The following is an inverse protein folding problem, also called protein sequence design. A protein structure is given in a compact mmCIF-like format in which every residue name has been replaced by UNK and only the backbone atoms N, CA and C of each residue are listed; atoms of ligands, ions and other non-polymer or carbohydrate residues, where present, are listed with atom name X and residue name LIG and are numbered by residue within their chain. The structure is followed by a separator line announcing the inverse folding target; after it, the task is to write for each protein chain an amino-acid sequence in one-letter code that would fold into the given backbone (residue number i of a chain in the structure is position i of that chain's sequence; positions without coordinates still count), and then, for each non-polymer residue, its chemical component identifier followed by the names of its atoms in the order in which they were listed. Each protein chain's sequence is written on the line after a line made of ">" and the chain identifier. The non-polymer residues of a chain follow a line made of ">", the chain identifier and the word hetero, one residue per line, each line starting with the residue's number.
data_IF_695014316442
#
_entry.id   IF_695014316442
#
_cell.length_a   1.000
_cell.length_b   1.000
_cell.length_c   1.000
_cell.angle_alpha   90.00
_cell.angle_beta   90.00
_cell.angle_gamma   90.00
#
_symmetry.space_group_name_H-M   'P 1'
#
loop_
_entity.id
_entity.type
_entity.pdbx_description
1 polymer ?
#
# COMPACT_ATOMS: atom_id res chain seq x y z
N UNK A 1 -45.81 16.68 -15.90
CA UNK A 1 -45.17 18.25 -15.74
C UNK A 1 -44.23 17.40 -14.60
N UNK A 2 -42.93 17.53 -15.24
CA UNK A 2 -41.90 18.19 -15.37
C UNK A 2 -41.60 18.81 -14.16
N UNK A 3 -39.83 18.80 -14.35
CA UNK A 3 -38.78 19.51 -13.50
C UNK A 3 -38.32 19.17 -12.09
N UNK A 4 -37.49 17.74 -12.09
CA UNK A 4 -36.32 17.69 -11.79
C UNK A 4 -35.45 17.20 -12.83
N UNK A 5 -34.73 17.81 -13.14
CA UNK A 5 -33.36 17.71 -14.49
C UNK A 5 -32.29 18.63 -13.69
N UNK A 6 -31.42 18.23 -14.20
CA UNK A 6 -29.68 18.43 -13.53
C UNK A 6 -29.42 17.81 -12.69
N UNK A 7 -28.36 17.13 -12.48
CA UNK A 7 -27.15 17.01 -13.36
C UNK A 7 -26.34 15.65 -12.90
N UNK A 8 -26.58 14.75 -13.81
CA UNK A 8 -26.81 13.18 -13.58
C UNK A 8 -25.83 12.43 -14.93
N UNK A 9 -25.54 13.24 -15.94
CA UNK A 9 -25.31 12.96 -17.31
C UNK A 9 -23.92 13.07 -18.20
N UNK A 10 -22.62 13.29 -17.25
CA UNK A 10 -21.52 13.85 -17.60
C UNK A 10 -20.32 12.91 -16.26
N UNK A 11 -20.72 12.31 -16.45
CA UNK A 11 -19.44 11.17 -15.57
C UNK A 11 -19.64 9.67 -16.27
N UNK A 12 -20.33 9.09 -17.00
CA UNK A 12 -20.59 7.62 -17.76
C UNK A 12 -19.98 7.80 -19.10
N UNK A 13 -19.06 8.46 -19.40
CA UNK A 13 -17.92 8.73 -21.24
C UNK A 13 -16.91 9.37 -21.05
N UNK A 14 -16.40 8.69 -20.61
CA UNK A 14 -15.06 8.34 -19.95
C UNK A 14 -14.20 7.35 -19.64
N UNK A 15 -14.90 6.24 -20.22
CA UNK A 15 -14.19 4.57 -20.20
C UNK A 15 -14.39 4.05 -21.37
N UNK A 16 -14.41 4.54 -22.63
CA UNK A 16 -15.51 3.42 -23.68
C UNK A 16 -14.56 3.58 -24.61
N UNK A 17 -12.74 4.39 -24.83
CA UNK A 17 -11.50 4.22 -25.56
C UNK A 17 -10.76 4.13 -24.75
N UNK A 18 -10.61 2.55 -24.19
CA UNK A 18 -9.35 2.07 -24.97
C UNK A 18 -9.35 0.68 -24.82
N UNK A 19 -10.28 0.00 -25.59
CA UNK A 19 -9.73 -0.98 -26.40
C UNK A 19 -8.69 -0.88 -27.45
N UNK A 20 -7.88 -2.25 -27.78
CA UNK A 20 -6.51 -2.22 -28.35
C UNK A 20 -5.18 -2.02 -27.99
N UNK A 21 -4.80 -2.90 -27.59
CA UNK A 21 -3.99 -3.95 -28.17
C UNK A 21 -3.88 -5.24 -26.79
N UNK A 22 -3.36 -6.62 -27.06
CA UNK A 22 -2.86 -7.64 -26.61
C UNK A 22 -4.02 -8.78 -26.05
N UNK A 23 -5.12 -8.54 -26.63
CA UNK A 23 -5.52 -9.78 -26.40
C UNK A 23 -5.80 -10.81 -27.86
N UNK A 24 -5.29 -10.65 -28.78
CA UNK A 24 -5.54 -12.24 -29.99
C UNK A 24 -4.25 -13.06 -29.73
N UNK A 25 -5.28 -13.95 -29.98
CA UNK A 25 -5.13 -15.87 -29.60
C UNK A 25 -5.44 -16.15 -28.86
N UNK A 26 -6.55 -16.57 -28.14
CA UNK A 26 -7.08 -17.63 -28.82
C UNK A 26 -8.84 -17.81 -28.59
N UNK A 27 -9.58 -17.04 -29.45
CA UNK A 27 -11.02 -16.79 -29.15
C UNK A 27 -11.27 -18.10 -30.51
N UNK A 28 -11.82 -19.79 -29.85
CA UNK A 28 -12.08 -20.25 -30.40
C UNK A 28 -13.81 -20.23 -29.84
N UNK A 29 -14.53 -20.08 -30.67
CA UNK A 29 -16.03 -20.27 -30.51
C UNK A 29 -16.99 -20.53 -29.06
N UNK A 30 -17.68 -19.48 -28.76
CA UNK A 30 -18.47 -19.54 -27.87
C UNK A 30 -20.13 -19.55 -28.96
N UNK A 31 -20.94 -20.62 -29.13
CA UNK A 31 -21.73 -20.06 -29.81
C UNK A 31 -22.81 -19.97 -28.86
N UNK A 32 -23.59 -18.56 -29.82
CA UNK A 32 -24.57 -18.05 -29.42
C UNK A 32 -25.95 -18.97 -30.17
N UNK A 33 -26.25 -19.94 -28.46
CA UNK A 33 -27.77 -19.95 -29.09
C UNK A 33 -28.69 -19.66 -28.02
N UNK A 34 -29.87 -18.84 -28.45
CA UNK A 34 -30.84 -18.18 -27.98
C UNK A 34 -32.29 -18.87 -27.43
N UNK A 35 -32.72 -18.80 -26.31
CA UNK A 35 -34.10 -19.17 -25.56
C UNK A 35 -33.90 -20.48 -24.28
N UNK A 36 -34.10 -20.26 -23.57
CA UNK A 36 -34.60 -20.63 -22.20
C UNK A 36 -34.03 -20.98 -21.43
N UNK A 37 -34.46 -20.97 -19.71
CA UNK A 37 -34.26 -20.90 -18.66
C UNK A 37 -32.36 -21.30 -18.38
N UNK A 38 -31.90 -20.29 -17.45
CA UNK A 38 -30.52 -20.38 -17.02
C UNK A 38 -30.57 -20.83 -15.74
N UNK A 39 -30.13 -22.44 -16.33
CA UNK A 39 -29.82 -23.13 -14.85
C UNK A 39 -28.87 -22.16 -14.05
N UNK A 40 -28.81 -22.42 -12.64
CA UNK A 40 -27.85 -22.15 -12.13
C UNK A 40 -26.50 -23.01 -11.38
N UNK A 41 -25.79 -22.69 -12.74
CA UNK A 41 -24.61 -23.42 -12.88
C UNK A 41 -23.33 -21.88 -12.98
N UNK A 42 -22.66 -21.89 -11.83
CA UNK A 42 -21.49 -21.05 -11.94
C UNK A 42 -20.73 -21.36 -13.15
N UNK A 43 -20.06 -20.39 -13.93
CA UNK A 43 -19.12 -21.32 -14.52
C UNK A 43 -17.74 -21.54 -14.30
N UNK A 44 -17.92 -23.21 -13.69
CA UNK A 44 -16.41 -23.59 -13.62
C UNK A 44 -15.36 -23.39 -14.68
N UNK A 45 -14.39 -22.95 -14.63
CA UNK A 45 -13.29 -23.07 -15.21
C UNK A 45 -12.60 -24.00 -15.69
N UNK A 46 -12.67 -24.35 -17.25
CA UNK A 46 -12.56 -25.22 -18.22
C UNK A 46 -11.42 -25.94 -17.97
N UNK A 47 -10.70 -25.29 -16.76
CA UNK A 47 -8.72 -25.88 -16.47
C UNK A 47 -9.59 -26.84 -15.27
N UNK A 48 -10.72 -27.31 -14.65
CA UNK A 48 -10.56 -28.42 -13.65
C UNK A 48 -11.29 -29.08 -14.36
N UNK A 49 -12.14 -29.02 -15.43
CA UNK A 49 -13.36 -30.14 -16.07
C UNK A 49 -11.81 -30.97 -16.95
N UNK A 50 -10.64 -30.46 -17.57
CA UNK A 50 -10.05 -30.87 -18.17
C UNK A 50 -8.66 -31.35 -17.24
N UNK A 51 -8.30 -31.75 -16.05
CA UNK A 51 -7.52 -31.89 -15.11
C UNK A 51 -7.95 -33.29 -14.60
N UNK A 52 -6.95 -34.34 -14.68
CA UNK A 52 -7.29 -35.76 -14.20
C UNK A 52 -8.09 -35.71 -12.92
N UNK A 53 -8.91 -36.80 -12.78
CA UNK A 53 -9.72 -36.95 -11.50
C UNK A 53 -9.06 -37.03 -10.50
N UNK A 54 -8.05 -37.82 -10.31
CA UNK A 54 -7.26 -38.07 -9.42
C UNK A 54 -6.50 -36.94 -8.73
N UNK A 55 -6.13 -36.25 -9.70
CA UNK A 55 -5.65 -34.66 -9.13
C UNK A 55 -6.64 -33.75 -8.24
N UNK A 56 -7.66 -34.19 -8.93
CA UNK A 56 -8.94 -32.86 -8.48
C UNK A 56 -9.30 -33.57 -6.80
N UNK A 57 -9.85 -35.09 -6.94
CA UNK A 57 -9.92 -35.88 -5.85
C UNK A 57 -8.53 -35.60 -4.53
N UNK A 58 -6.98 -35.34 -4.91
CA UNK A 58 -5.98 -35.19 -4.31
C UNK A 58 -5.99 -33.67 -3.68
N UNK A 59 -6.52 -32.67 -4.63
CA UNK A 59 -6.23 -31.16 -3.53
C UNK A 59 -7.28 -30.78 -3.34
N UNK A 60 -9.11 -31.73 -3.48
CA UNK A 60 -9.70 -31.59 -2.34
C UNK A 60 -9.84 -31.92 -1.38
N UNK A 61 -9.23 -33.65 -0.99
CA UNK A 61 -8.72 -33.91 0.20
C UNK A 61 -7.72 -33.12 1.18
N UNK A 62 -7.03 -32.47 0.41
CA UNK A 62 -5.57 -31.84 1.28
C UNK A 62 -6.35 -30.31 0.98
N UNK A 63 -7.71 -29.52 0.75
CA UNK A 63 -8.58 -28.67 1.18
C UNK A 63 -8.82 -28.55 2.41
N UNK A 64 -9.01 -29.39 3.01
CA UNK A 64 -9.72 -29.70 4.75
C UNK A 64 -8.76 -29.74 5.58
N UNK A 65 -7.21 -30.12 5.21
CA UNK A 65 -6.37 -30.15 6.37
C UNK A 65 -5.41 -29.27 6.53
N UNK A 66 -5.73 -28.28 7.67
CA UNK A 66 -4.91 -27.25 8.11
C UNK A 66 -3.85 -27.40 8.40
N UNK A 67 -2.81 -27.10 9.12
CA UNK A 67 -2.00 -27.38 10.43
C UNK A 67 -1.69 -26.54 11.13
N UNK A 68 -2.11 -26.40 12.29
CA UNK A 68 -1.90 -25.55 13.53
C UNK A 68 -0.24 -25.23 13.79
N UNK A 69 0.10 -24.51 13.55
CA UNK A 69 1.54 -24.07 13.78
C UNK A 69 1.59 -23.13 15.23
N UNK A 70 1.74 -23.21 16.23
CA UNK A 70 1.93 -22.50 17.22
C UNK A 70 3.13 -21.72 17.26
N UNK A 71 4.04 -21.88 17.11
CA UNK A 71 5.60 -20.93 16.64
C UNK A 71 5.11 -19.42 15.90
N UNK A 72 5.63 -18.48 16.49
CA UNK A 72 5.60 -17.36 15.57
C UNK A 72 6.41 -17.40 14.01
N UNK A 73 5.70 -16.93 13.37
CA UNK A 73 6.33 -17.15 11.74
C UNK A 73 7.88 -16.49 11.78
N UNK A 74 9.14 -16.90 11.64
CA UNK A 74 9.88 -16.49 11.43
C UNK A 74 10.49 -16.78 10.37
N UNK A 75 10.52 -15.29 8.99
CA UNK A 75 10.95 -15.47 7.71
C UNK A 75 12.57 -15.39 7.59
N UNK A 76 13.13 -14.80 8.36
CA UNK A 76 14.39 -14.53 8.81
C UNK A 76 15.54 -15.35 8.37
N UNK A 77 15.49 -16.91 8.19
CA UNK A 77 15.96 -18.29 8.01
C UNK A 77 16.33 -18.10 6.22
N UNK A 78 14.79 -17.78 6.03
CA UNK A 78 14.32 -18.01 4.33
C UNK A 78 14.82 -16.91 3.50
N UNK A 79 14.97 -15.77 3.62
CA UNK A 79 14.97 -14.71 3.31
C UNK A 79 16.39 -14.09 2.20
N UNK A 80 17.33 -14.99 2.60
CA UNK A 80 18.78 -15.09 2.16
C UNK A 80 19.41 -13.71 2.57
N UNK A 81 18.85 -12.61 3.63
CA UNK A 81 19.67 -11.44 3.98
C UNK A 81 20.66 -12.14 5.08
N UNK A 82 21.68 -11.48 4.97
CA UNK A 82 23.12 -11.83 5.59
C UNK A 82 22.71 -11.51 7.24
N UNK A 83 23.24 -12.65 8.15
CA UNK A 83 22.28 -12.36 9.25
C UNK A 83 22.89 -11.38 10.36
N UNK A 84 24.16 -10.22 9.87
CA UNK A 84 25.01 -9.00 10.36
C UNK A 84 23.83 -7.95 10.14
N UNK A 85 23.07 -8.17 8.92
CA UNK A 85 22.07 -6.83 8.64
C UNK A 85 20.42 -7.31 8.97
N UNK A 86 20.97 -8.25 9.76
CA UNK A 86 18.95 -8.82 10.21
C UNK A 86 19.64 -8.30 12.10
N UNK A 87 20.78 -8.34 12.79
CA UNK A 87 20.73 -8.44 14.11
C UNK A 87 21.49 -7.43 14.39
N UNK A 88 22.19 -6.59 13.68
CA UNK A 88 23.36 -5.05 13.84
C UNK A 88 22.45 -3.78 13.43
N UNK A 89 20.96 -4.41 12.69
CA UNK A 89 20.53 -3.14 12.22
C UNK A 89 19.01 -2.56 13.33
N UNK A 90 19.09 -1.37 13.83
CA UNK A 90 17.78 -0.65 13.71
C UNK A 90 17.12 -0.13 12.59
N UNK A 91 15.78 -0.20 12.68
CA UNK A 91 14.63 -0.19 12.39
C UNK A 91 13.70 0.93 12.54
N UNK A 92 13.75 2.46 12.03
CA UNK A 92 12.71 3.11 12.67
C UNK A 92 11.25 3.47 12.13
N UNK A 93 10.13 2.88 12.71
CA UNK A 93 8.92 2.90 11.96
C UNK A 93 8.13 4.04 12.48
N UNK A 94 7.99 5.21 11.73
CA UNK A 94 7.30 6.53 11.86
C UNK A 94 6.73 7.34 10.97
N UNK A 95 5.27 8.14 11.73
CA UNK A 95 5.01 8.64 10.46
C UNK A 95 5.89 10.00 9.66
N UNK A 96 5.73 10.36 8.37
CA UNK A 96 6.99 11.38 7.87
C UNK A 96 6.15 12.78 8.65
N UNK A 97 7.28 13.87 9.11
CA UNK A 97 7.05 15.16 9.33
C UNK A 97 6.27 15.76 7.95
N UNK A 98 6.07 16.41 7.92
CA UNK A 98 5.35 17.58 7.15
C UNK A 98 6.42 18.35 6.75
N UNK A 99 6.99 18.34 5.21
CA UNK A 99 7.92 19.85 4.74
C UNK A 99 6.95 20.97 5.22
N UNK A 100 8.13 21.39 5.99
CA UNK A 100 7.80 23.10 6.50
C UNK A 100 7.55 23.60 5.47
N UNK A 101 8.37 23.76 4.02
CA UNK A 101 8.56 24.78 3.10
C UNK A 101 6.91 24.54 2.04
N UNK A 102 6.10 23.42 2.23
CA UNK A 102 5.14 23.07 1.68
C UNK A 102 3.91 22.64 2.49
N UNK A 103 2.74 23.17 1.75
CA UNK A 103 1.19 23.37 2.48
C UNK A 103 0.35 21.60 2.92
N UNK A 104 1.33 21.20 1.95
CA UNK A 104 0.47 19.90 1.34
C UNK A 104 1.03 18.69 2.67
N UNK A 105 0.01 17.61 3.18
CA UNK A 105 0.21 17.05 4.04
C UNK A 105 -0.18 15.27 3.76
N UNK A 106 -0.33 14.88 2.26
CA UNK A 106 -0.75 13.70 1.57
C UNK A 106 0.20 12.93 2.21
N UNK A 107 1.32 13.30 2.22
CA UNK A 107 2.31 12.11 2.57
C UNK A 107 3.24 11.74 3.66
N UNK A 108 2.22 12.45 4.93
CA UNK A 108 2.02 12.63 6.22
C UNK A 108 0.81 11.43 6.48
N UNK A 109 0.33 10.72 5.68
CA UNK A 109 -0.91 9.68 6.38
C UNK A 109 -0.13 8.35 6.49
N UNK A 110 0.63 7.71 5.59
CA UNK A 110 0.64 6.39 5.93
C UNK A 110 2.29 6.38 6.91
N UNK A 111 2.59 5.16 7.31
CA UNK A 111 3.61 4.86 8.18
C UNK A 111 4.77 4.61 7.32
N UNK A 112 6.04 5.33 7.69
CA UNK A 112 7.19 4.83 6.72
C UNK A 112 8.14 3.99 7.76
N UNK A 113 8.60 3.22 7.17
CA UNK A 113 9.77 1.83 7.96
C UNK A 113 11.01 2.11 6.52
N UNK A 114 11.98 3.01 7.78
CA UNK A 114 13.33 3.31 7.77
C UNK A 114 14.38 2.49 8.31
N UNK A 115 15.61 2.34 7.21
CA UNK A 115 16.78 1.63 7.93
C UNK A 115 17.80 2.28 8.52
N UNK A 116 18.66 2.38 9.64
CA UNK A 116 19.73 3.18 10.31
C UNK A 116 20.76 3.40 9.08
N UNK A 117 20.88 4.58 8.39
CA UNK A 117 21.90 5.03 7.42
C UNK A 117 23.45 4.44 8.14
N UNK A 118 24.36 3.59 7.49
CA UNK A 118 25.59 3.72 7.71
C UNK A 118 26.36 4.60 6.93
N UNK A 119 27.76 4.26 6.94
CA UNK A 119 28.82 5.61 6.74
C UNK A 119 28.61 5.69 4.95
N UNK A 120 28.56 6.68 4.66
CA UNK A 120 28.90 7.27 3.59
C UNK A 120 30.68 8.07 3.14
N UNK A 121 30.72 7.81 2.25
CA UNK A 121 32.42 8.21 1.86
C UNK A 121 32.68 9.15 0.53
N UNK A 122 33.74 9.75 0.21
CA UNK A 122 33.55 10.16 -1.40
C UNK A 122 34.80 8.95 -2.01
N UNK A 123 34.18 9.24 -2.77
CA UNK A 123 34.78 8.63 -4.33
C UNK A 123 36.24 9.38 -4.46
N UNK A 124 37.59 9.13 -4.36
CA UNK A 124 38.66 9.84 -5.15
C UNK A 124 38.81 10.01 -6.13
N UNK A 125 37.92 9.53 -7.51
CA UNK A 125 38.08 10.08 -8.62
C UNK A 125 37.44 10.71 -8.48
N UNK A 126 36.15 10.52 -8.99
CA UNK A 126 34.61 11.52 -9.30
C UNK A 126 33.98 12.37 -7.70
N UNK A 127 34.15 12.26 -7.02
CA UNK A 127 34.01 13.11 -5.70
C UNK A 127 32.43 12.67 -5.18
N UNK A 128 31.93 11.31 -5.76
CA UNK A 128 30.44 11.12 -5.40
C UNK A 128 30.38 10.20 -4.20
N UNK A 129 29.55 10.56 -3.46
CA UNK A 129 29.03 10.14 -2.84
C UNK A 129 29.05 8.60 -2.43
N UNK A 130 29.78 7.28 -1.73
CA UNK A 130 29.59 5.88 -2.09
C UNK A 130 29.33 5.46 -0.90
N UNK A 131 28.82 4.19 -1.17
CA UNK A 131 28.31 3.32 0.25
C UNK A 131 28.54 1.75 0.12
N UNK A 132 28.69 1.02 1.79
CA UNK A 132 28.72 -0.40 1.02
C UNK A 132 26.99 -0.92 1.56
N UNK A 133 26.71 -0.31 1.66
CA UNK A 133 25.47 -0.57 2.32
C UNK A 133 24.13 -0.23 1.47
N UNK A 134 23.44 -2.03 1.08
CA UNK A 134 22.08 -2.67 0.65
C UNK A 134 20.93 -1.88 0.69
N UNK A 135 20.72 -1.60 2.19
CA UNK A 135 19.30 -1.46 2.35
C UNK A 135 19.01 0.23 2.95
N UNK A 136 20.02 1.13 2.59
CA UNK A 136 20.43 2.31 2.81
C UNK A 136 19.07 3.50 2.06
N UNK A 137 18.59 2.67 1.18
CA UNK A 137 17.86 3.39 0.04
C UNK A 137 16.17 2.80 -0.11
N UNK A 138 15.96 1.80 0.74
CA UNK A 138 14.71 0.59 1.24
C UNK A 138 14.19 1.76 2.18
N UNK A 139 13.18 2.19 1.56
CA UNK A 139 11.89 2.62 2.28
C UNK A 139 10.83 1.78 2.33
N UNK A 140 9.93 1.20 3.13
CA UNK A 140 9.01 0.20 3.10
C UNK A 140 7.27 1.63 3.75
N UNK A 141 5.86 1.40 2.93
CA UNK A 141 5.20 2.08 3.16
C UNK A 141 4.00 1.29 3.62
N UNK A 142 3.40 1.26 5.14
CA UNK A 142 2.55 1.03 5.71
C UNK A 142 1.35 1.84 6.10
N UNK A 143 0.15 1.18 5.82
CA UNK A 143 -1.43 1.86 6.05
C UNK A 143 -1.68 1.65 7.82
N UNK A 144 -0.88 0.72 8.83
CA UNK A 144 -1.02 1.13 9.84
C UNK A 144 0.22 0.47 10.50
N UNK A 145 -0.15 1.32 12.29
CA UNK A 145 1.54 0.41 12.53
C UNK A 145 1.97 -0.59 13.20
N UNK A 146 0.80 -1.36 13.36
CA UNK A 146 0.49 -2.70 14.06
C UNK A 146 1.34 -3.71 12.27
N UNK A 147 0.77 -3.34 11.33
CA UNK A 147 1.07 -4.30 9.95
C UNK A 147 2.70 -4.01 9.65
N UNK A 148 3.12 -2.51 10.06
CA UNK A 148 4.31 -2.46 10.39
C UNK A 148 5.67 -3.35 11.28
N UNK A 149 4.86 -3.27 12.25
CA UNK A 149 5.42 -3.92 13.82
C UNK A 149 5.70 -5.43 12.93
N UNK A 150 4.18 -6.09 12.46
CA UNK A 150 4.25 -7.42 12.36
C UNK A 150 5.11 -7.78 11.46
N UNK A 151 5.55 -7.12 10.18
CA UNK A 151 6.78 -6.85 9.62
C UNK A 151 8.07 -7.32 9.88
N UNK A 152 7.85 -6.15 11.18
CA UNK A 152 9.75 -6.36 11.26
C UNK A 152 9.88 -7.33 12.38
N UNK A 153 8.78 -7.61 13.12
CA UNK A 153 8.58 -9.39 13.86
C UNK A 153 9.01 -10.76 12.85
N UNK A 154 8.53 -10.28 12.07
CA UNK A 154 8.40 -11.19 10.89
C UNK A 154 9.54 -11.78 10.30
N UNK A 155 10.56 -10.51 10.42
CA UNK A 155 12.05 -10.69 9.43
C UNK A 155 12.74 -10.69 10.51
N UNK A 156 12.40 -10.65 11.82
CA UNK A 156 13.74 -10.33 13.22
C UNK A 156 14.68 -9.16 13.07
N UNK A 157 13.56 -8.25 12.73
CA UNK A 157 14.32 -6.86 12.80
C UNK A 157 14.19 -6.00 14.12
N UNK A 158 15.23 -5.86 14.95
CA UNK A 158 15.03 -4.34 16.06
C UNK A 158 14.48 -3.25 15.42
N UNK A 159 13.24 -3.15 16.15
CA UNK A 159 12.59 -2.02 15.76
C UNK A 159 12.37 -0.77 16.84
N UNK A 160 12.38 0.48 16.84
CA UNK A 160 11.54 1.66 17.28
C UNK A 160 10.61 2.09 16.43
N UNK A 161 9.61 2.22 17.30
CA UNK A 161 8.38 3.05 17.31
C UNK A 161 8.30 4.46 17.28
N UNK A 162 8.33 5.63 16.65
CA UNK A 162 8.02 6.98 17.06
C UNK A 162 6.60 6.94 17.14
N UNK A 163 5.72 8.10 18.09
CA UNK A 163 4.43 8.25 17.78
C UNK A 163 3.93 9.38 17.63
N UNK A 164 2.62 9.42 16.85
CA UNK A 164 2.37 9.96 15.82
C UNK A 164 2.08 11.50 16.41
N UNK A 165 3.09 12.41 15.79
CA UNK A 165 2.70 13.99 16.37
C UNK A 165 1.92 14.48 15.45
N UNK A 166 0.27 14.53 15.92
CA UNK A 166 -0.77 14.99 15.27
C UNK A 166 -0.77 16.87 15.58
N UNK A 167 -0.99 17.40 14.54
CA UNK A 167 -1.23 19.14 14.24
C UNK A 167 -2.15 19.59 14.91
N UNK A 168 -2.35 20.12 16.00
CA UNK A 168 -3.60 20.68 16.89
C UNK A 168 -4.42 21.87 15.83
N UNK A 169 -5.39 21.14 16.24
CA UNK A 169 -6.29 22.53 15.36
C UNK A 169 -6.94 23.42 15.68
N UNK A 170 -6.61 24.80 15.64
CA UNK A 170 -6.79 26.03 16.28
C UNK A 170 -7.80 26.81 15.27
N UNK A 171 -8.83 27.10 16.47
CA UNK A 171 -10.17 28.12 15.94
C UNK A 171 -9.45 28.87 15.19
N UNK A 172 -9.86 29.66 14.27
CA UNK A 172 -9.48 30.57 13.59
C UNK A 172 -10.64 31.74 13.27
N UNK A 173 -10.98 32.95 13.89
CA UNK A 173 -12.11 33.65 13.29
C UNK A 173 -11.77 35.19 12.68
N UNK A 174 -12.28 35.51 11.23
CA UNK A 174 -11.37 36.59 10.60
C UNK A 174 -12.01 38.03 11.49
N UNK A 175 -13.39 38.02 11.89
CA UNK A 175 -13.40 38.75 12.97
C UNK A 175 -12.87 39.58 14.37
N UNK A 176 -12.25 38.63 14.73
CA UNK A 176 -10.62 38.88 15.67
C UNK A 176 -9.69 39.55 15.21
N UNK A 177 -9.31 39.14 13.68
CA UNK A 177 -8.44 40.23 13.34
C UNK A 177 -8.96 41.47 13.20
N UNK A 178 -10.27 42.28 13.93
CA UNK A 178 -10.57 43.70 13.82
C UNK A 178 -11.27 44.16 14.93
N UNK A 179 -10.94 43.29 16.21
CA UNK A 179 -11.21 43.33 17.62
C UNK A 179 -11.20 44.43 17.77
N UNK A 180 -12.28 45.44 18.61
CA UNK A 180 -12.24 46.96 19.32
C UNK A 180 -11.09 46.75 20.56
N UNK A 181 -11.55 46.00 21.61
CA UNK A 181 -10.82 46.16 23.05
C UNK A 181 -9.98 44.30 22.96
N UNK A 182 -9.12 43.56 21.94
CA UNK A 182 -8.32 42.52 22.17
C UNK A 182 -7.49 43.01 21.20
N UNK A 183 -6.12 42.33 21.60
CA UNK A 183 -4.67 42.37 21.29
C UNK A 183 -4.40 41.51 19.91
N UNK A 184 -5.54 40.90 19.42
CA UNK A 184 -5.61 40.08 18.11
C UNK A 184 -5.75 41.23 16.78
N UNK A 185 -6.31 42.48 16.76
CA UNK A 185 -6.13 43.65 15.79
C UNK A 185 -4.94 43.75 14.95
N UNK A 186 -5.09 43.11 13.92
CA UNK A 186 -4.01 43.40 13.05
C UNK A 186 -3.73 44.80 12.58
N UNK A 187 -2.69 44.79 12.34
CA UNK A 187 -2.13 46.28 11.76
C UNK A 187 -2.30 46.61 9.88
N UNK A 188 -2.49 45.66 9.45
CA UNK A 188 -2.33 45.52 7.78
C UNK A 188 -2.51 44.30 7.35
N UNK A 189 -3.51 44.58 6.50
CA UNK A 189 -4.03 43.44 5.60
C UNK A 189 -3.78 42.98 4.20
#
# INVERSE_FOLDING_TARGET
>A
MAFRQLIGSTWQKLQSHESRLLSASLQRYKSSSSRGGFLNGDCEDNSIVLSDPEKVSRVESLKNSYVTVEEPNTLSNISGIPAEHVHNRRVRIYKPAKNSMQSGTFDTQNWKLDFENRARWENPLMGWTSTGDPKSNLHLWFSTKDDAIAYCERNGFHYEVDETHERRKLKKTYAENFSWNKRTRVGSK
#
